data_IF_106463851116
#
_entry.id   IF_106463851116
#
_cell.length_a   1.000
_cell.length_b   1.000
_cell.length_c   1.000
_cell.angle_alpha   90.00
_cell.angle_beta   90.00
_cell.angle_gamma   90.00
#
_symmetry.space_group_name_H-M   'P 1'
#
loop_
_entity.id
_entity.type
_entity.pdbx_description
1 polymer ?
#
# COMPACT_ATOMS: atom_id res chain seq x y z
N UNK A 1 7.28 16.91 33.94
CA UNK A 1 6.76 18.37 32.87
C UNK A 1 7.17 18.19 31.57
N UNK A 2 8.60 17.93 31.39
CA UNK A 2 9.22 18.36 30.32
C UNK A 2 8.40 17.24 29.09
N UNK A 3 8.27 15.95 29.51
CA UNK A 3 7.81 14.86 28.55
C UNK A 3 6.44 15.14 27.76
N UNK A 4 5.48 15.62 28.22
CA UNK A 4 4.76 16.20 27.70
C UNK A 4 4.52 17.29 26.64
N UNK A 5 5.50 18.10 27.01
CA UNK A 5 5.59 19.33 26.10
C UNK A 5 6.37 18.98 24.67
N UNK A 6 7.74 18.22 24.36
CA UNK A 6 7.97 17.38 23.42
C UNK A 6 6.76 16.79 22.56
N UNK A 7 6.11 16.05 23.37
CA UNK A 7 5.16 14.91 22.78
C UNK A 7 4.00 16.49 22.29
N UNK A 8 3.67 17.48 22.57
CA UNK A 8 2.63 18.10 22.48
C UNK A 8 3.43 19.21 20.93
N UNK A 9 4.43 19.70 21.27
CA UNK A 9 5.63 20.47 20.48
C UNK A 9 5.57 19.41 19.33
N UNK A 10 5.52 17.88 19.25
CA UNK A 10 6.04 17.36 17.87
C UNK A 10 4.33 16.97 17.36
N UNK A 11 3.13 16.95 17.78
CA UNK A 11 1.96 17.07 17.91
C UNK A 11 1.69 18.44 16.92
N UNK A 12 1.98 18.91 17.39
CA UNK A 12 1.57 21.08 16.49
C UNK A 12 2.54 20.85 15.18
N UNK A 13 3.77 20.19 15.42
CA UNK A 13 4.47 20.44 14.08
C UNK A 13 4.21 19.19 12.87
N UNK A 14 3.16 17.97 13.43
CA UNK A 14 3.26 17.09 12.67
C UNK A 14 1.37 17.73 11.94
N UNK A 15 0.78 18.22 12.55
CA UNK A 15 -0.25 19.30 12.43
C UNK A 15 -0.30 20.23 11.23
N UNK A 16 0.51 21.23 12.03
CA UNK A 16 1.38 21.54 10.97
C UNK A 16 1.72 21.33 9.53
N UNK A 17 2.95 20.26 9.10
CA UNK A 17 3.42 19.63 8.10
C UNK A 17 2.08 18.85 7.54
N UNK A 18 1.18 18.33 8.19
CA UNK A 18 -0.46 17.60 7.32
C UNK A 18 -1.53 18.92 6.44
N UNK A 19 -1.27 20.17 7.40
CA UNK A 19 -1.83 20.74 7.10
C UNK A 19 -1.29 21.80 5.55
N UNK A 20 -0.26 22.01 5.47
CA UNK A 20 0.51 21.88 4.40
C UNK A 20 0.72 21.43 2.80
N UNK A 21 0.59 19.80 3.76
CA UNK A 21 0.34 18.82 2.55
C UNK A 21 -0.55 18.36 1.91
N UNK A 22 -1.60 18.86 2.44
CA UNK A 22 -3.00 18.33 2.32
C UNK A 22 -3.51 18.15 1.09
N UNK A 23 -3.18 19.09 0.47
CA UNK A 23 -3.37 19.16 -1.55
C UNK A 23 -2.44 17.97 -1.97
N UNK A 24 -1.28 17.80 -1.65
CA UNK A 24 -0.56 16.85 -2.19
C UNK A 24 -0.12 15.21 -1.74
N UNK A 25 -0.53 15.22 -0.35
CA UNK A 25 -0.72 13.63 0.16
C UNK A 25 -1.32 12.94 -0.44
N UNK A 26 -3.09 12.99 -0.91
CA UNK A 26 -3.65 11.98 -1.68
C UNK A 26 -3.29 11.31 -2.46
N UNK A 27 -2.47 12.56 -3.73
CA UNK A 27 -1.95 12.29 -4.45
C UNK A 27 -1.03 11.08 -4.64
N UNK A 28 0.36 11.18 -3.86
CA UNK A 28 1.37 10.87 -3.60
C UNK A 28 0.92 9.53 -3.20
N UNK A 29 0.40 9.44 -1.65
CA UNK A 29 -0.46 8.26 -1.21
C UNK A 29 -0.70 7.46 -2.49
N UNK A 30 -1.79 7.81 -3.32
CA UNK A 30 -2.24 6.75 -4.65
C UNK A 30 -1.01 6.59 -5.37
N UNK A 31 0.29 7.51 -6.04
CA UNK A 31 1.01 7.11 -7.25
C UNK A 31 1.84 5.66 -5.86
N UNK A 32 2.15 6.19 -4.91
CA UNK A 32 3.14 5.07 -3.77
C UNK A 32 2.31 4.14 -3.63
N UNK A 33 0.79 3.70 -3.54
CA UNK A 33 0.28 2.65 -3.47
C UNK A 33 -0.11 1.82 -4.87
N UNK A 34 -0.05 2.07 -5.90
CA UNK A 34 -0.25 1.74 -7.14
C UNK A 34 1.28 1.56 -7.65
N UNK A 35 2.45 1.78 -6.82
CA UNK A 35 3.81 1.95 -7.40
C UNK A 35 4.22 0.32 -7.88
N UNK A 36 3.64 -0.60 -7.34
CA UNK A 36 3.77 -1.90 -6.93
C UNK A 36 3.39 -2.33 -8.63
N UNK A 37 1.88 -1.66 -8.59
CA UNK A 37 1.59 -2.22 -9.65
C UNK A 37 2.14 -2.17 -11.10
N UNK A 38 2.75 -0.47 -11.15
CA UNK A 38 3.28 0.26 -12.10
C UNK A 38 4.82 -0.13 -12.54
N UNK A 39 5.56 -1.07 -11.23
CA UNK A 39 7.18 -1.18 -11.19
C UNK A 39 6.97 -3.21 -11.77
N UNK A 40 5.42 -3.62 -11.39
CA UNK A 40 5.24 -5.09 -12.40
C UNK A 40 5.11 -5.00 -13.60
N UNK A 41 4.00 -3.62 -14.26
CA UNK A 41 4.10 -3.37 -15.64
C UNK A 41 5.31 -3.52 -15.67
N UNK A 42 6.03 -2.17 -15.87
CA UNK A 42 7.48 -2.05 -15.55
C UNK A 42 7.98 -3.15 -16.49
N UNK A 43 8.30 -4.00 -15.24
CA UNK A 43 8.96 -5.17 -15.45
C UNK A 43 9.05 -6.17 -15.97
N UNK A 44 7.38 -6.62 -16.45
CA UNK A 44 6.76 -7.33 -17.87
C UNK A 44 7.27 -7.19 -18.99
N UNK A 45 7.22 -5.51 -19.05
CA UNK A 45 7.63 -5.09 -20.55
C UNK A 45 9.02 -5.11 -20.95
N UNK A 46 10.02 -5.25 -19.79
CA UNK A 46 11.19 -5.60 -19.97
C UNK A 46 11.85 -6.89 -20.13
N UNK A 47 11.17 -7.82 -19.65
CA UNK A 47 10.91 -9.17 -19.21
C UNK A 47 10.04 -9.95 -20.32
N UNK A 48 9.95 -9.32 -21.00
CA UNK A 48 8.69 -10.03 -21.64
C UNK A 48 8.71 -11.79 -22.16
N UNK A 49 9.80 -11.76 -22.85
CA UNK A 49 10.22 -12.80 -23.10
C UNK A 49 10.50 -13.98 -22.24
N UNK A 50 10.84 -13.89 -20.77
CA UNK A 50 10.75 -14.68 -20.08
C UNK A 50 9.50 -15.20 -19.16
N UNK A 51 8.62 -13.77 -19.07
CA UNK A 51 7.08 -14.21 -18.67
C UNK A 51 6.24 -15.07 -19.71
N UNK A 52 6.43 -14.73 -21.29
CA UNK A 52 5.87 -15.60 -22.02
C UNK A 52 5.90 -17.15 -22.02
N UNK A 53 7.40 -17.37 -21.91
CA UNK A 53 8.02 -18.37 -21.92
C UNK A 53 7.72 -19.45 -20.68
N UNK A 54 7.84 -18.62 -19.89
CA UNK A 54 7.06 -19.32 -18.69
C UNK A 54 5.18 -19.61 -18.73
N UNK A 55 4.92 -19.01 -18.93
CA UNK A 55 2.99 -19.15 -19.37
C UNK A 55 2.99 -20.13 -19.73
N UNK A 56 4.06 -20.56 -21.35
CA UNK A 56 3.73 -21.40 -22.47
C UNK A 56 4.38 -22.72 -21.51
N UNK A 57 5.20 -22.86 -20.69
CA UNK A 57 5.93 -24.16 -19.73
C UNK A 57 4.85 -24.57 -19.04
N UNK A 58 4.11 -23.57 -18.35
CA UNK A 58 3.25 -23.53 -17.37
C UNK A 58 1.81 -24.28 -17.60
N UNK A 59 1.09 -23.64 -18.63
CA UNK A 59 0.00 -23.87 -19.39
C UNK A 59 0.22 -24.81 -20.89
N UNK A 60 1.41 -24.49 -21.53
CA UNK A 60 1.38 -25.80 -22.91
C UNK A 60 0.46 -25.62 -23.56
N UNK A 61 0.16 -23.99 -23.50
CA UNK A 61 -0.78 -23.53 -24.63
C UNK A 61 -0.14 -22.57 -25.78
N UNK A 62 1.39 -22.50 -26.01
CA UNK A 62 1.43 -22.30 -27.68
C UNK A 62 1.99 -20.54 -27.07
N UNK A 63 2.87 -20.46 -27.91
CA UNK A 63 3.70 -19.03 -27.77
C UNK A 63 2.51 -18.31 -28.31
N UNK A 64 1.88 -17.98 -28.92
CA UNK A 64 0.99 -17.22 -29.47
C UNK A 64 -0.46 -16.71 -28.67
N UNK A 65 -0.71 -17.51 -27.13
CA UNK A 65 -1.59 -17.69 -26.63
C UNK A 65 -0.70 -16.98 -24.69
N UNK A 66 -0.02 -17.48 -25.03
CA UNK A 66 1.04 -17.17 -23.96
C UNK A 66 1.53 -15.38 -24.37
N UNK A 67 1.67 -15.23 -25.10
CA UNK A 67 1.51 -13.58 -25.47
C UNK A 67 0.79 -13.17 -25.49
N UNK A 68 -0.55 -13.23 -25.58
CA UNK A 68 -1.62 -12.47 -25.58
C UNK A 68 -2.14 -12.11 -23.77
N UNK A 69 -1.83 -13.76 -23.26
CA UNK A 69 -2.04 -13.56 -21.78
C UNK A 69 -1.31 -12.03 -21.29
N UNK A 70 0.07 -12.35 -21.25
CA UNK A 70 1.26 -11.48 -21.02
C UNK A 70 0.72 -10.18 -21.42
N UNK A 71 0.40 -9.78 -22.37
CA UNK A 71 -0.28 -8.56 -22.88
C UNK A 71 -1.06 -8.04 -22.33
N UNK A 72 -2.40 -8.50 -22.44
CA UNK A 72 -3.72 -8.23 -21.70
C UNK A 72 -3.14 -7.74 -20.28
N UNK A 73 -1.69 -9.07 -19.65
CA UNK A 73 -1.61 -8.53 -18.03
C UNK A 73 -1.14 -7.18 -18.10
N UNK A 74 -0.45 -6.62 -18.41
CA UNK A 74 0.75 -5.84 -18.79
C UNK A 74 -0.24 -4.52 -18.92
N UNK A 75 -0.80 -4.33 -19.86
CA UNK A 75 -1.96 -3.28 -20.53
C UNK A 75 -2.95 -3.05 -19.36
N UNK A 76 -3.66 -4.23 -18.74
CA UNK A 76 -4.73 -4.26 -17.90
C UNK A 76 -4.07 -3.76 -16.54
N UNK A 77 -2.67 -3.68 -16.27
CA UNK A 77 -1.99 -2.95 -14.94
C UNK A 77 -1.86 -1.69 -15.38
N UNK A 78 -0.98 -1.74 -16.63
CA UNK A 78 -0.49 -0.26 -16.79
C UNK A 78 -1.76 0.71 -16.63
N UNK A 79 -3.13 0.48 -17.73
CA UNK A 79 -4.24 1.14 -17.68
C UNK A 79 -5.02 1.60 -16.30
N UNK A 80 -4.87 0.21 -15.38
CA UNK A 80 -5.83 0.28 -14.44
C UNK A 80 -4.81 1.64 -13.33
N UNK A 81 -3.68 1.10 -13.14
CA UNK A 81 -2.72 2.61 -12.58
C UNK A 81 -2.85 4.10 -13.45
N UNK A 82 -2.86 3.86 -14.87
CA UNK A 82 -3.51 5.52 -15.38
C UNK A 82 -4.49 5.90 -15.06
N UNK A 83 -6.04 4.98 -14.61
CA UNK A 83 -7.37 5.19 -14.66
C UNK A 83 -7.09 5.62 -12.97
N UNK A 84 -6.51 4.94 -11.57
CA UNK A 84 -6.44 5.38 -10.86
C UNK A 84 -5.88 6.60 -10.32
N UNK A 85 -4.42 7.21 -11.04
CA UNK A 85 -4.12 8.61 -10.72
C UNK A 85 -5.04 9.17 -11.67
N UNK A 86 -5.82 9.55 -12.38
CA UNK A 86 -6.47 10.35 -13.32
C UNK A 86 -7.58 10.48 -12.65
N UNK A 87 -8.11 10.10 -11.52
CA UNK A 87 -9.26 10.07 -10.47
C UNK A 87 -10.19 9.61 -11.31
N UNK A 88 -10.13 9.08 -12.49
CA UNK A 88 -11.72 8.90 -12.77
C UNK A 88 -11.59 7.12 -12.79
N UNK A 89 -13.39 6.87 -12.39
CA UNK A 89 -13.39 6.19 -12.75
C UNK A 89 -12.18 4.87 -11.90
N UNK A 90 -12.33 4.97 -10.57
CA UNK A 90 -11.34 4.37 -9.73
C UNK A 90 -11.99 3.62 -9.72
N UNK A 91 -13.33 3.39 -8.86
CA UNK A 91 -13.57 1.79 -8.56
C UNK A 91 -13.58 1.00 -9.61
N UNK A 92 -14.00 1.23 -11.07
CA UNK A 92 -13.71 0.64 -12.35
C UNK A 92 -11.97 -0.42 -12.23
N UNK A 93 -11.37 0.47 -12.20
CA UNK A 93 -10.14 0.34 -11.94
C UNK A 93 -9.30 -0.34 -11.14
N UNK A 94 -10.29 -0.52 -10.04
CA UNK A 94 -9.57 -1.29 -8.35
C UNK A 94 -10.61 -2.59 -9.22
N UNK A 95 -11.41 -3.13 -9.70
CA UNK A 95 -12.13 -4.20 -10.06
C UNK A 95 -11.13 -4.87 -10.89
N UNK A 96 -11.09 -3.84 -11.78
CA UNK A 96 -9.97 -4.48 -13.13
C UNK A 96 -8.41 -5.19 -12.52
N UNK A 97 -8.11 -4.08 -11.47
CA UNK A 97 -6.87 -4.84 -10.63
C UNK A 97 -6.92 -5.81 -9.96
N UNK A 98 -8.13 -5.96 -9.49
CA UNK A 98 -8.37 -7.20 -8.43
C UNK A 98 -8.49 -8.24 -8.98
N UNK A 99 -8.90 -8.43 -10.33
CA UNK A 99 -9.02 -8.61 -11.83
C UNK A 99 -7.81 -9.48 -12.24
N UNK A 100 -6.92 -8.63 -12.37
CA UNK A 100 -5.31 -9.00 -12.89
C UNK A 100 -4.81 -10.15 -11.87
N UNK A 101 -4.84 -9.49 -10.23
CA UNK A 101 -4.21 -10.26 -9.33
C UNK A 101 -4.90 -11.57 -9.64
N UNK A 102 -5.93 -12.03 -9.30
CA UNK A 102 -6.84 -12.98 -9.43
C UNK A 102 -6.07 -14.20 -10.33
N UNK A 103 -6.17 -13.56 -12.07
CA UNK A 103 -5.79 -13.90 -12.93
C UNK A 103 -4.20 -14.58 -13.00
N UNK A 104 -3.51 -13.46 -12.30
CA UNK A 104 -1.97 -13.78 -11.98
C UNK A 104 -1.78 -15.25 -10.72
N UNK A 105 -2.26 -14.86 -10.10
CA UNK A 105 -2.55 -15.56 -9.18
C UNK A 105 -2.74 -17.51 -9.49
N UNK A 106 -3.99 -17.33 -10.46
CA UNK A 106 -4.10 -18.41 -11.29
C UNK A 106 -2.79 -19.31 -11.96
N UNK A 107 -2.38 -18.00 -12.94
CA UNK A 107 -2.04 -18.62 -13.90
C UNK A 107 -0.71 -18.70 -13.80
N UNK A 108 0.28 -18.34 -12.65
CA UNK A 108 1.58 -18.78 -12.20
C UNK A 108 1.92 -19.38 -11.45
N UNK A 109 0.54 -20.20 -11.17
CA UNK A 109 0.45 -20.98 -9.80
C UNK A 109 1.32 -20.65 -8.53
N UNK A 110 0.73 -19.37 -8.01
CA UNK A 110 0.83 -18.73 -7.21
C UNK A 110 0.34 -19.24 -5.43
N UNK A 111 -0.42 -20.14 -5.41
CA UNK A 111 -1.12 -20.59 -4.69
C UNK A 111 0.03 -21.75 -3.35
N UNK A 112 1.17 -21.76 -4.28
CA UNK A 112 2.09 -23.20 -3.79
C UNK A 112 3.76 -22.16 -3.07
N UNK A 113 3.39 -20.70 -3.63
CA UNK A 113 4.65 -19.88 -3.39
C UNK A 113 4.35 -19.02 -2.18
N UNK A 114 4.43 -19.37 -0.87
CA UNK A 114 3.62 -18.67 0.55
C UNK A 114 4.65 -17.12 -0.05
N UNK A 115 5.81 -16.94 -0.42
CA UNK A 115 6.02 -15.59 -0.45
C UNK A 115 5.58 -14.92 -1.68
N UNK A 116 4.89 -15.23 -2.65
CA UNK A 116 4.18 -14.69 -3.51
C UNK A 116 2.72 -14.29 -3.79
N UNK A 117 2.10 -15.49 -2.76
CA UNK A 117 1.24 -15.34 -1.66
C UNK A 117 0.79 -13.81 -0.94
N UNK A 118 1.93 -13.80 -0.08
CA UNK A 118 1.59 -12.51 0.83
C UNK A 118 1.99 -11.02 -0.17
N UNK A 119 2.63 -11.64 -0.95
CA UNK A 119 2.82 -10.21 -2.46
C UNK A 119 1.27 -9.68 -2.88
N UNK A 120 0.63 -10.78 -3.39
CA UNK A 120 -0.73 -10.61 -3.80
C UNK A 120 -1.67 -10.44 -3.09
N UNK A 121 -1.17 -10.73 -1.51
CA UNK A 121 -2.59 -10.06 -0.92
C UNK A 121 -1.92 -8.74 0.24
N UNK A 122 -1.10 -8.70 -0.17
CA UNK A 122 -0.66 -6.64 -0.16
C UNK A 122 -1.15 -5.98 -0.87
N UNK A 123 -0.89 -6.14 -1.91
CA UNK A 123 -1.50 -6.01 -3.27
C UNK A 123 -3.04 -5.43 -3.61
N UNK A 124 -3.45 -6.75 -3.11
CA UNK A 124 -4.92 -6.68 -2.85
C UNK A 124 -5.95 -5.55 -1.61
N UNK A 125 -4.47 -5.64 -0.54
CA UNK A 125 -4.56 -5.21 0.62
C UNK A 125 -4.85 -3.34 0.33
N UNK A 126 -4.04 -3.03 -0.31
CA UNK A 126 -3.71 -1.91 -1.06
C UNK A 126 -4.57 -1.10 -2.01
N UNK A 127 -5.06 -2.69 -2.91
CA UNK A 127 -6.69 -2.31 -3.54
C UNK A 127 -7.76 -1.60 -2.90
N UNK A 128 -8.24 -2.49 -2.17
CA UNK A 128 -9.19 -2.34 -0.99
C UNK A 128 -9.10 -0.99 0.15
N UNK A 129 -8.27 -0.75 0.28
CA UNK A 129 -7.81 0.99 0.82
C UNK A 129 -8.00 1.89 -0.32
N UNK A 130 -7.69 2.24 -1.39
CA UNK A 130 -8.33 2.85 -2.41
C UNK A 130 -9.60 2.78 -2.89
N UNK A 131 -10.60 1.33 -3.39
CA UNK A 131 -11.38 1.37 -3.07
C UNK A 131 -12.25 2.48 -1.86
N UNK A 132 -11.96 1.82 -0.84
CA UNK A 132 -12.32 2.31 0.42
C UNK A 132 -12.50 3.98 0.50
N UNK A 133 -11.30 4.43 0.11
CA UNK A 133 -11.40 5.94 -0.08
C UNK A 133 -11.98 6.64 -0.98
N UNK A 134 -12.45 5.67 -2.22
CA UNK A 134 -13.06 6.07 -3.23
C UNK A 134 -14.43 6.27 -3.03
N UNK A 135 -15.25 5.03 -2.35
CA UNK A 135 -16.22 5.37 -1.97
C UNK A 135 -17.06 6.16 -0.78
N UNK A 136 -15.42 6.48 -0.21
CA UNK A 136 -15.84 7.50 0.68
C UNK A 136 -16.07 8.97 1.01
N UNK A 137 -15.17 9.23 -0.58
CA UNK A 137 -15.03 10.56 -1.22
C UNK A 137 -16.22 10.76 -1.76
N UNK A 138 -16.77 9.98 -2.45
CA UNK A 138 -18.33 9.72 -3.35
C UNK A 138 -19.39 10.09 -2.61
N UNK A 139 -19.84 9.60 -1.58
CA UNK A 139 -20.60 9.97 -0.43
C UNK A 139 -20.65 11.45 0.22
N UNK A 140 -19.57 11.73 0.27
CA UNK A 140 -19.83 13.69 0.73
C UNK A 140 -19.80 14.52 -0.44
N UNK A 141 -20.57 14.17 -1.29
CA UNK A 141 -21.52 15.37 -2.23
C UNK A 141 -22.49 15.57 -2.48
N UNK A 142 -23.76 15.00 -0.96
CA UNK A 142 -24.48 15.62 -1.15
C UNK A 142 -24.71 15.90 0.25
N UNK A 143 -24.36 17.58 0.21
CA UNK A 143 -24.69 18.73 1.26
C UNK A 143 -25.98 18.76 1.46
N UNK A 144 -26.82 18.61 2.56
CA UNK A 144 -27.96 19.34 2.90
C UNK A 144 -28.70 18.46 3.71
N UNK A 145 -29.05 17.11 4.02
CA UNK A 145 -29.52 16.86 4.85
C UNK A 145 -28.47 16.08 5.96
N UNK A 146 -29.07 15.88 7.17
CA UNK A 146 -28.38 15.15 8.39
C UNK A 146 -28.72 14.06 7.96
N UNK A 147 -27.78 12.78 7.27
CA UNK A 147 -28.12 11.79 7.35
C UNK A 147 -27.55 11.01 8.97
N UNK A 148 -29.18 10.89 9.13
CA UNK A 148 -28.60 9.67 10.78
C UNK A 148 -27.92 8.93 10.89
N UNK A 149 -27.83 8.61 12.08
CA UNK A 149 -26.40 7.91 12.61
C UNK A 149 -26.79 6.61 12.80
N UNK A 150 -26.71 5.61 11.22
CA UNK A 150 -26.74 4.58 11.21
C UNK A 150 -25.46 4.02 11.42
N UNK A 151 -24.84 3.17 12.25
CA UNK A 151 -23.64 2.24 12.95
C UNK A 151 -23.07 2.11 11.19
N UNK A 152 -22.06 3.13 10.95
CA UNK A 152 -21.13 3.67 10.02
C UNK A 152 -20.51 1.94 8.81
N UNK A 153 -20.96 1.92 8.13
CA UNK A 153 -20.25 0.61 6.68
C UNK A 153 -18.87 1.60 6.95
N UNK A 154 -18.51 3.18 7.07
CA UNK A 154 -17.07 3.69 7.04
C UNK A 154 -16.09 3.46 7.78
N UNK A 155 -17.06 2.84 9.30
CA UNK A 155 -16.36 2.89 10.34
C UNK A 155 -15.32 1.63 10.10
N UNK A 156 -16.46 0.49 9.72
CA UNK A 156 -16.03 -0.80 9.42
C UNK A 156 -14.72 -0.96 8.27
N UNK A 157 -14.93 -0.11 7.08
CA UNK A 157 -14.19 0.41 6.05
C UNK A 157 -12.69 0.95 6.79
N UNK A 158 -13.05 1.60 7.59
CA UNK A 158 -11.59 2.30 8.03
C UNK A 158 -11.15 1.69 8.96
N UNK A 159 -11.73 0.58 9.59
CA UNK A 159 -11.03 -0.15 10.37
C UNK A 159 -10.20 -1.18 10.12
N UNK A 160 -10.78 -1.77 8.86
CA UNK A 160 -10.33 -2.77 7.78
C UNK A 160 -9.42 -2.92 6.95
N UNK A 161 -8.89 -1.20 6.86
CA UNK A 161 -7.99 -0.69 6.14
C UNK A 161 -6.77 -0.55 6.82
N UNK A 162 -6.98 -0.33 8.55
CA UNK A 162 -5.78 -0.38 9.66
C UNK A 162 -5.57 -1.93 9.79
N UNK A 163 -6.12 -3.03 9.57
CA UNK A 163 -6.16 -3.93 9.83
C UNK A 163 -5.03 -4.63 8.56
N UNK A 164 -5.85 -4.14 7.51
CA UNK A 164 -5.03 -4.18 5.83
C UNK A 164 -3.81 -3.80 5.63
N UNK A 165 -3.34 -2.79 6.84
CA UNK A 165 -2.14 -2.15 6.69
C UNK A 165 -1.25 -2.74 7.61
N UNK A 166 -1.75 -3.69 8.71
CA UNK A 166 -1.03 -4.41 9.62
C UNK A 166 -0.36 -5.18 8.72
N UNK A 167 -1.48 -5.72 7.98
CA UNK A 167 -1.17 -7.47 7.41
C UNK A 167 -0.48 -7.21 6.20
N UNK A 168 -0.27 -5.90 5.73
CA UNK A 168 0.60 -5.52 4.61
C UNK A 168 1.98 -4.93 4.99
N UNK A 169 2.08 -4.45 6.66
CA UNK A 169 3.38 -4.66 6.93
C UNK A 169 4.04 -5.75 7.29
N UNK A 170 3.33 -6.63 8.05
CA UNK A 170 3.90 -7.41 8.33
C UNK A 170 4.81 -7.96 7.41
N UNK A 171 4.09 -8.20 6.05
CA UNK A 171 4.79 -8.87 4.96
C UNK A 171 6.60 -8.50 4.48
N UNK A 172 6.60 -7.32 5.10
CA UNK A 172 8.00 -6.63 4.89
C UNK A 172 9.22 -7.22 6.38
N UNK A 173 8.30 -7.70 7.07
CA UNK A 173 9.09 -8.44 8.30
C UNK A 173 10.46 -9.35 8.21
N UNK A 174 11.67 -8.83 7.25
CA UNK A 174 12.64 -9.69 7.26
C UNK A 174 12.93 -10.08 8.22
N UNK A 175 13.26 -11.90 8.92
CA UNK A 175 13.68 -12.34 9.84
C UNK A 175 15.40 -12.28 9.86
N UNK A 176 16.36 -11.69 9.38
CA UNK A 176 17.53 -11.68 9.20
C UNK A 176 17.93 -11.73 11.02
N UNK A 177 19.23 -12.56 10.97
CA UNK A 177 19.58 -12.48 12.75
C UNK A 177 20.78 -10.68 12.71
N UNK A 178 20.33 -10.16 11.62
CA UNK A 178 21.21 -9.14 11.92
C UNK A 178 20.45 -8.06 13.11
N UNK A 179 21.58 -7.65 13.69
CA UNK A 179 21.34 -6.80 15.27
C UNK A 179 20.63 -5.23 14.69
N UNK A 180 20.53 -4.79 13.51
CA UNK A 180 19.36 -3.95 12.83
C UNK A 180 18.79 -4.11 12.45
N UNK A 181 18.73 -5.42 11.56
CA UNK A 181 16.97 -5.65 11.05
C UNK A 181 16.39 -6.00 12.40
N UNK A 182 16.62 -6.63 13.35
CA UNK A 182 16.25 -6.97 14.65
C UNK A 182 15.40 -5.85 15.22
N UNK A 183 16.50 -4.78 15.41
CA UNK A 183 15.95 -2.99 15.89
C UNK A 183 14.61 -2.92 14.88
N UNK A 184 15.27 -2.43 13.69
CA UNK A 184 13.56 -2.43 13.30
C UNK A 184 12.92 -3.12 13.08
N UNK A 185 12.55 -4.54 13.28
CA UNK A 185 11.47 -5.25 13.53
C UNK A 185 10.40 -4.66 15.24
N UNK A 186 11.60 -4.58 15.86
CA UNK A 186 10.67 -4.49 17.01
C UNK A 186 10.09 -3.16 16.56
N UNK A 187 11.04 -2.03 16.76
CA UNK A 187 10.49 -0.38 16.55
C UNK A 187 9.48 -0.30 15.10
N UNK A 188 9.51 -0.99 14.28
CA UNK A 188 8.40 -1.52 13.23
C UNK A 188 6.95 -1.77 13.37
N UNK A 189 7.27 -2.77 14.14
CA UNK A 189 6.24 -3.29 15.25
C UNK A 189 5.25 -2.74 15.63
N UNK A 190 6.16 -2.16 16.83
CA UNK A 190 5.80 -1.26 17.89
C UNK A 190 4.87 -0.08 17.54
N UNK A 191 5.18 0.66 16.15
CA UNK A 191 4.43 1.92 15.47
C UNK A 191 3.28 1.27 15.16
N UNK A 192 3.28 0.11 13.96
CA UNK A 192 2.27 -0.19 13.62
C UNK A 192 0.98 -0.90 14.55
N UNK A 193 1.65 -1.48 15.56
CA UNK A 193 0.36 -1.40 16.70
C UNK A 193 -0.14 -0.83 17.26
N UNK A 194 0.59 0.85 17.57
CA UNK A 194 0.47 2.51 18.05
C UNK A 194 -0.89 2.47 17.00
N UNK A 195 -0.70 2.51 15.89
CA UNK A 195 -1.58 2.79 13.88
C UNK A 195 -2.89 1.94 14.18
N UNK A 196 -2.59 0.92 14.53
CA UNK A 196 -4.06 -0.19 14.37
C UNK A 196 -4.79 0.31 15.58
N UNK A 197 -4.47 0.25 17.48
CA UNK A 197 -5.10 0.59 18.02
C UNK A 197 -5.66 2.08 18.02
N UNK A 198 -5.27 2.97 17.11
CA UNK A 198 -5.68 4.09 16.78
C UNK A 198 -5.11 5.11 17.94
N UNK A 199 -4.16 4.78 18.66
CA UNK A 199 -3.51 6.44 19.53
C UNK A 199 -2.86 7.23 18.76
N UNK A 200 -2.79 8.71 18.94
CA UNK A 200 -2.24 9.47 18.15
C UNK A 200 -1.28 9.20 16.34
N UNK A 201 -2.87 8.41 16.13
CA UNK A 201 -1.87 8.00 14.69
C UNK A 201 -1.65 8.70 13.63
N UNK A 202 -1.79 10.14 13.92
CA UNK A 202 -0.98 11.18 13.08
C UNK A 202 -0.07 10.61 12.82
N UNK A 203 0.87 10.87 14.58
CA UNK A 203 2.12 10.97 14.73
C UNK A 203 2.96 10.18 14.52
N UNK A 204 2.10 9.04 14.87
CA UNK A 204 2.68 7.21 14.81
C UNK A 204 2.44 6.74 13.33
N UNK A 205 1.87 7.34 12.23
CA UNK A 205 1.97 7.10 11.31
C UNK A 205 3.19 8.05 10.49
N UNK A 206 3.12 9.48 10.83
CA UNK A 206 4.02 10.48 10.02
C UNK A 206 5.77 9.50 10.71
N UNK A 207 5.74 9.43 11.98
CA UNK A 207 7.11 8.80 11.93
C UNK A 207 7.50 7.36 11.79
N UNK A 208 6.33 7.03 11.31
CA UNK A 208 6.28 5.44 10.77
C UNK A 208 6.75 5.30 9.27
N UNK A 209 6.26 6.13 8.59
CA UNK A 209 6.25 6.63 7.05
C UNK A 209 8.25 7.20 6.83
N UNK A 210 8.22 8.24 7.58
CA UNK A 210 10.02 8.54 7.55
C UNK A 210 10.80 7.73 7.90
N UNK A 211 10.78 7.03 9.15
CA UNK A 211 11.60 5.68 9.69
C UNK A 211 11.30 4.75 8.42
N UNK A 212 10.01 4.29 7.69
CA UNK A 212 10.45 3.45 6.42
C UNK A 212 10.87 3.54 5.23
N UNK A 213 10.74 4.85 5.18
CA UNK A 213 11.74 5.79 3.68
C UNK A 213 12.79 5.58 3.95
N UNK A 214 13.38 6.12 5.00
CA UNK A 214 15.12 6.23 5.44
C UNK A 214 15.92 4.75 5.24
N UNK A 215 14.80 3.91 5.81
CA UNK A 215 15.39 2.30 5.82
C UNK A 215 15.16 2.14 4.30
N UNK A 216 14.46 1.94 3.74
CA UNK A 216 13.82 1.72 2.38
C UNK A 216 15.52 2.16 1.18
N UNK A 217 15.62 3.46 1.35
CA UNK A 217 16.58 3.68 0.85
C UNK A 217 18.11 3.36 0.89
N UNK A 218 18.29 3.07 2.43
CA UNK A 218 19.54 2.56 3.00
C UNK A 218 19.37 0.90 2.69
N UNK A 219 18.30 0.04 2.98
CA UNK A 219 18.83 -1.41 2.87
C UNK A 219 18.18 -1.63 1.16
N UNK A 220 17.10 -1.29 0.80
CA UNK A 220 16.29 -1.64 -0.61
C UNK A 220 17.12 -0.68 -1.52
N UNK A 221 17.78 -0.48 -1.72
CA UNK A 221 18.87 0.31 -2.79
C UNK A 221 19.27 -0.43 -4.05
N UNK A 222 18.09 -0.70 -4.53
CA UNK A 222 18.42 -1.79 -5.85
C UNK A 222 19.54 -1.18 -6.78
N UNK A 223 19.47 0.46 -6.67
CA UNK A 223 20.46 1.07 -7.80
C UNK A 223 21.97 0.89 -7.53
N UNK A 224 21.97 0.38 -6.67
CA UNK A 224 23.88 -0.27 -6.05
C UNK A 224 24.08 -1.74 -6.61
N UNK A 225 23.26 -2.10 -6.78
CA UNK A 225 23.58 -3.42 -7.45
C UNK A 225 23.27 -3.13 -8.90
N UNK A 226 23.78 -3.96 -9.97
CA UNK A 226 24.15 -4.35 -11.11
C UNK A 226 22.56 -4.84 -11.23
N UNK A 227 21.59 -4.71 -12.48
CA UNK A 227 20.78 -5.41 -12.62
C UNK A 227 20.57 -6.75 -13.22
N UNK A 228 21.90 -7.21 -13.56
CA UNK A 228 22.19 -8.66 -14.22
C UNK A 228 22.04 -9.84 -13.08
N UNK A 229 22.01 -9.02 -11.78
CA UNK A 229 21.87 -10.32 -10.23
C UNK A 229 20.58 -10.48 -10.12
N UNK A 230 20.20 -11.81 -9.99
CA UNK A 230 18.56 -12.23 -9.32
C UNK A 230 17.80 -11.25 -7.95
N UNK A 231 19.37 -10.90 -7.28
CA UNK A 231 19.37 -10.51 -5.81
C UNK A 231 18.86 -8.79 -6.21
N UNK A 232 19.17 -8.21 -7.38
CA UNK A 232 18.18 -6.76 -7.83
C UNK A 232 17.03 -6.90 -8.03
N UNK A 233 16.52 -7.73 -8.52
CA UNK A 233 15.12 -7.57 -8.77
C UNK A 233 14.23 -8.20 -6.95
N UNK A 234 14.70 -8.91 -6.41
CA UNK A 234 13.64 -8.80 -5.44
C UNK A 234 14.10 -7.56 -4.44
N UNK A 235 15.17 -6.73 -4.79
CA UNK A 235 15.45 -5.53 -3.61
C UNK A 235 14.54 -4.70 -4.26
N UNK A 236 14.27 -4.66 -5.22
CA UNK A 236 13.70 -3.47 -6.50
C UNK A 236 11.95 -3.94 -6.06
N UNK A 237 12.07 -5.09 -5.80
CA UNK A 237 10.54 -5.77 -5.37
C UNK A 237 10.48 -4.98 -4.20
N UNK A 238 11.05 -5.13 -3.11
CA UNK A 238 11.34 -4.71 -1.49
C UNK A 238 10.71 -3.27 -1.22
N UNK A 239 11.59 -2.57 -1.59
CA UNK A 239 11.48 -1.23 -2.38
C UNK A 239 9.60 -0.92 -2.80
N UNK A 240 9.59 -1.42 -3.77
CA UNK A 240 8.18 -0.68 -4.52
C UNK A 240 7.04 -1.30 -3.26
N UNK A 241 7.28 -2.28 -2.65
CA UNK A 241 6.80 -2.95 -1.46
C UNK A 241 6.48 -2.23 -0.28
N UNK A 242 7.66 -1.92 0.00
CA UNK A 242 7.90 -0.60 1.34
C UNK A 242 6.98 0.52 0.58
N UNK A 243 7.57 1.41 -0.17
CA UNK A 243 6.93 2.76 -1.22
C UNK A 243 5.13 2.42 -1.48
N UNK A 244 4.68 1.15 -1.04
CA UNK A 244 3.19 1.13 -1.06
C UNK A 244 2.47 1.09 0.08
N UNK A 245 3.29 0.47 1.00
CA UNK A 245 3.02 0.40 3.05
C UNK A 245 2.94 1.70 2.94
N UNK A 246 4.16 2.99 2.33
CA UNK A 246 4.08 4.13 2.61
C UNK A 246 3.04 4.49 2.32
N UNK A 247 2.62 4.70 1.18
CA UNK A 247 1.60 4.76 0.39
C UNK A 247 0.13 4.75 1.06
N UNK A 248 -0.26 3.46 1.62
CA UNK A 248 -1.56 3.25 2.38
C UNK A 248 -1.07 4.27 3.84
N UNK A 249 -0.27 4.10 4.30
CA UNK A 249 0.10 4.66 5.59
C UNK A 249 -0.59 6.29 5.23
N UNK A 250 0.17 6.78 4.50
CA UNK A 250 -0.21 8.26 4.29
C UNK A 250 -1.64 8.75 3.98
N UNK A 251 -2.24 7.89 3.38
CA UNK A 251 -3.80 7.29 2.80
C UNK A 251 -4.47 7.29 4.45
N UNK A 252 -4.48 6.99 5.59
CA UNK A 252 -4.56 6.93 6.65
C UNK A 252 -4.97 8.05 7.24
N UNK A 253 -3.06 9.15 7.13
CA UNK A 253 -3.05 10.23 7.45
C UNK A 253 -3.91 11.24 7.31
N UNK A 254 -4.09 11.03 5.53
CA UNK A 254 -4.77 12.13 5.10
C UNK A 254 -6.40 12.24 5.52
N UNK A 255 -7.39 10.68 5.66
CA UNK A 255 -8.33 10.61 5.71
C UNK A 255 -8.64 11.06 7.35
N UNK A 256 -7.76 10.68 8.57
CA UNK A 256 -8.10 11.34 9.87
C UNK A 256 -8.08 9.87 10.13
N UNK A 257 -8.32 9.95 11.64
CA UNK A 257 -8.43 8.48 12.63
C UNK A 257 -9.61 8.02 12.75
N UNK A 258 -10.88 8.61 12.02
CA UNK A 258 -12.24 8.16 12.10
C UNK A 258 -13.02 7.63 12.90
N UNK A 259 -14.19 7.69 13.14
CA UNK A 259 -15.03 7.90 14.13
C UNK A 259 -14.74 6.79 15.06
N UNK A 260 -13.85 5.67 15.53
CA UNK A 260 -13.83 4.22 15.69
C UNK A 260 -11.74 4.90 16.93
N UNK A 261 -11.50 5.43 16.47
CA UNK A 261 -9.95 5.78 16.32
C UNK A 261 -10.04 6.28 18.26
N UNK A 262 -9.52 5.70 19.09
CA UNK A 262 -9.29 6.33 20.17
C UNK A 262 -9.55 7.88 20.88
N UNK A 263 -8.03 8.23 19.66
CA UNK A 263 -8.25 9.89 19.72
C UNK A 263 -9.71 10.68 19.69
N UNK A 264 -10.84 9.93 18.46
CA UNK A 264 -12.21 10.63 18.67
C UNK A 264 -12.85 10.16 19.54
N UNK A 265 -13.46 8.99 20.55
CA UNK A 265 -13.57 8.85 21.50
C UNK A 265 -13.07 9.76 22.77
N UNK A 266 -11.71 10.16 22.82
CA UNK A 266 -11.32 11.41 23.75
C UNK A 266 -11.98 12.60 23.33
N UNK A 267 -12.46 12.77 22.28
CA UNK A 267 -13.30 14.30 22.24
C UNK A 267 -14.55 14.33 22.76
N UNK A 268 -15.11 13.41 22.62
CA UNK A 268 -16.35 13.07 22.84
C UNK A 268 -16.49 13.29 24.60
N UNK A 269 -15.77 12.65 25.37
CA UNK A 269 -15.37 13.48 26.31
C UNK A 269 -14.76 14.45 27.28
#
# INVERSE_FOLDING_TARGET
MGQNDLMSTAEDFADQFLRVTKQYLPHVARLCLISTFLEDGIRMWFQWSEQRDYIDATWNCGYFLASIFVFLNLSGQLSGCILVLSRNFVQYACFGLFGIIALQTIAYSILWDLKFLMRNLALGGGLLLLLAESRSEGKSMFAGVPTMRESSPKQYMQLGGRVLLVLMFMTLLHFDVSFFSILQNIVGTALIILVAIGFKTKLAALTLVIWLFAINIYFNAFWTIPAYKPMHDFLKYDFFQTMSVIGGLLLVVALGPGGVSMDEKKKEW
#
